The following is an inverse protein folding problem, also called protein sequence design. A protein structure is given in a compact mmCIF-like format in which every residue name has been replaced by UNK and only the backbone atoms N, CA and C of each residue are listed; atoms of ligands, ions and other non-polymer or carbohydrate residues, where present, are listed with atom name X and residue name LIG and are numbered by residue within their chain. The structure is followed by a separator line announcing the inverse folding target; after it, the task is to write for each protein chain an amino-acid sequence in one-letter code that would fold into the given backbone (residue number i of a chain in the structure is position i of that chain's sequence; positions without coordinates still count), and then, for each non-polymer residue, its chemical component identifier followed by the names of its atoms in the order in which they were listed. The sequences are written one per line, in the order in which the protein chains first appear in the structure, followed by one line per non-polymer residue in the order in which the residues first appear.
data_IF_509406521209
#
_entry.id   IF_509406521209
#
_cell.length_a   1.000
_cell.length_b   1.000
_cell.length_c   1.000
_cell.angle_alpha   90.00
_cell.angle_beta   90.00
_cell.angle_gamma   90.00
#
_symmetry.space_group_name_H-M   'P 1'
#
loop_
_entity.id
_entity.type
_entity.pdbx_description
1 polymer ?
#
# COMPACT_ATOMS: atom_id res chain seq x y z
N UNK A 1 -17.93 65.47 -39.55
CA UNK A 1 -18.73 64.36 -38.66
C UNK A 1 -17.91 63.38 -38.76
N UNK A 2 -17.06 62.83 -37.84
CA UNK A 2 -15.95 61.24 -37.85
C UNK A 2 -15.98 60.67 -36.68
N UNK A 3 -16.77 59.67 -37.21
CA UNK A 3 -17.49 58.28 -36.17
C UNK A 3 -16.29 57.67 -35.69
N UNK A 4 -16.18 57.61 -34.06
CA UNK A 4 -15.25 56.74 -33.49
C UNK A 4 -15.45 55.49 -33.17
N UNK A 5 -14.66 54.22 -33.62
CA UNK A 5 -15.43 53.15 -33.30
C UNK A 5 -14.51 52.69 -32.01
N UNK A 6 -15.33 52.62 -30.76
CA UNK A 6 -15.20 51.90 -29.71
C UNK A 6 -14.53 50.75 -29.65
N UNK A 7 -13.24 50.29 -29.15
CA UNK A 7 -12.74 48.91 -29.66
C UNK A 7 -13.03 48.16 -28.05
N UNK A 8 -13.98 47.51 -28.17
CA UNK A 8 -14.24 47.12 -26.55
C UNK A 8 -12.93 45.61 -26.04
N UNK A 9 -12.33 45.50 -25.64
CA UNK A 9 -11.46 44.58 -24.93
C UNK A 9 -12.12 43.88 -24.76
N UNK A 10 -12.31 42.59 -24.86
CA UNK A 10 -12.73 41.21 -24.12
C UNK A 10 -10.98 40.47 -23.43
N UNK A 11 -11.51 40.44 -22.01
CA UNK A 11 -10.46 39.98 -21.18
C UNK A 11 -10.88 38.51 -21.10
N UNK A 12 -10.39 37.63 -21.61
CA UNK A 12 -10.65 36.40 -21.64
C UNK A 12 -9.38 35.85 -20.41
N UNK A 13 -10.12 35.71 -19.31
CA UNK A 13 -9.40 34.71 -18.02
C UNK A 13 -9.01 33.91 -18.52
N UNK A 14 -7.93 33.49 -18.84
CA UNK A 14 -7.33 31.69 -19.01
C UNK A 14 -7.27 31.38 -17.34
N UNK A 15 -8.25 30.72 -17.35
CA UNK A 15 -8.32 29.07 -16.21
C UNK A 15 -7.06 28.70 -16.46
N UNK A 16 -5.69 28.72 -15.78
CA UNK A 16 -4.53 27.56 -16.19
C UNK A 16 -4.66 26.72 -15.10
N UNK A 17 -5.43 25.29 -15.61
CA UNK A 17 -5.43 24.54 -14.24
C UNK A 17 -3.68 24.39 -13.84
N UNK A 18 -3.33 25.00 -12.65
CA UNK A 18 -2.32 24.92 -12.11
C UNK A 18 -1.95 23.19 -11.52
N UNK A 19 -1.30 22.66 -12.64
CA UNK A 19 -1.19 21.21 -12.25
C UNK A 19 0.05 21.19 -10.95
N UNK A 20 -0.51 20.46 -9.63
CA UNK A 20 0.57 20.72 -8.90
C UNK A 20 1.97 20.03 -8.94
N UNK A 21 3.00 20.54 -8.94
CA UNK A 21 3.87 19.85 -9.03
C UNK A 21 4.51 18.97 -8.03
N UNK A 22 5.51 17.88 -7.94
CA UNK A 22 6.00 17.34 -6.75
C UNK A 22 6.07 17.31 -5.65
N UNK A 23 6.03 16.48 -4.89
CA UNK A 23 5.70 16.98 -3.31
C UNK A 23 6.62 15.65 -2.86
N UNK A 24 7.89 16.32 -1.86
CA UNK A 24 8.50 15.30 -1.35
C UNK A 24 8.01 15.27 0.10
N UNK A 25 8.29 13.94 0.73
CA UNK A 25 7.72 13.81 2.16
C UNK A 25 8.66 14.16 3.17
N UNK A 26 8.13 14.52 4.04
CA UNK A 26 9.39 15.21 5.19
C UNK A 26 9.85 14.04 6.14
N UNK A 27 10.76 14.44 6.26
CA UNK A 27 11.53 12.87 6.84
C UNK A 27 11.78 11.42 6.17
N UNK A 28 11.99 11.52 4.87
CA UNK A 28 12.21 10.58 3.93
C UNK A 28 12.42 10.57 2.44
N UNK A 29 13.02 9.92 1.89
CA UNK A 29 13.41 10.47 0.11
C UNK A 29 12.09 9.80 -0.79
N UNK A 30 11.13 9.75 -0.11
CA UNK A 30 9.75 9.90 -0.94
C UNK A 30 9.24 11.31 -1.60
N UNK A 31 8.82 10.68 -2.98
CA UNK A 31 7.84 11.54 -3.50
C UNK A 31 7.14 11.62 -3.99
N UNK A 32 6.27 12.43 -4.19
CA UNK A 32 4.56 12.44 -4.55
C UNK A 32 4.24 13.27 -5.39
N UNK A 33 3.87 12.51 -7.30
CA UNK A 33 3.70 12.49 -8.30
C UNK A 33 2.06 12.89 -8.18
N UNK A 34 1.54 13.65 -9.05
CA UNK A 34 0.24 13.26 -9.88
C UNK A 34 -0.47 13.86 -8.99
N UNK A 35 -0.72 14.01 -7.37
CA UNK A 35 -1.33 14.19 -6.33
C UNK A 35 -2.06 15.64 -6.44
N UNK A 36 -3.07 16.21 -5.74
CA UNK A 36 -3.87 16.86 -5.49
C UNK A 36 -2.87 17.84 -3.95
N UNK A 37 -2.90 19.26 -3.14
CA UNK A 37 -2.08 18.75 -2.33
C UNK A 37 -2.99 18.18 -0.81
N UNK A 38 -4.37 17.68 -0.70
CA UNK A 38 -4.37 17.02 0.09
C UNK A 38 -4.35 15.58 0.07
N UNK A 39 -4.10 15.02 -1.67
CA UNK A 39 -3.94 13.77 -1.47
C UNK A 39 -2.53 13.35 -0.81
N UNK A 40 -1.92 14.59 -1.47
CA UNK A 40 0.09 14.52 -1.20
C UNK A 40 0.28 14.30 0.30
N UNK A 41 -0.72 15.11 1.04
CA UNK A 41 -0.33 15.49 2.31
C UNK A 41 -0.60 14.14 3.08
N UNK A 42 -1.98 13.02 2.50
CA UNK A 42 -2.57 12.08 2.81
C UNK A 42 -1.67 10.50 2.97
N UNK A 43 -0.85 11.07 1.34
CA UNK A 43 -0.09 10.44 1.19
C UNK A 43 1.35 10.25 2.26
N UNK A 44 1.80 11.50 2.21
CA UNK A 44 2.88 11.35 2.86
C UNK A 44 2.45 11.17 4.36
N UNK A 45 1.84 11.66 4.73
CA UNK A 45 1.23 10.94 6.45
C UNK A 45 1.15 9.40 6.19
N UNK A 46 0.94 8.45 5.66
CA UNK A 46 0.91 6.98 5.11
C UNK A 46 2.55 6.68 5.53
N UNK A 47 3.11 7.02 4.66
CA UNK A 47 4.96 7.09 4.46
C UNK A 47 5.55 7.47 5.96
N UNK A 48 4.99 8.69 6.30
CA UNK A 48 5.53 8.46 7.55
C UNK A 48 5.41 7.57 8.69
N UNK A 49 3.90 7.28 8.87
CA UNK A 49 3.20 6.22 9.33
C UNK A 49 3.78 4.66 8.73
N UNK A 50 4.12 4.61 7.63
CA UNK A 50 4.50 3.01 7.14
C UNK A 50 6.37 2.85 8.01
N UNK A 51 7.15 4.40 7.91
CA UNK A 51 8.20 3.91 8.38
C UNK A 51 7.94 3.70 10.43
N UNK A 52 7.49 4.27 11.14
CA UNK A 52 7.35 3.93 12.31
C UNK A 52 6.80 2.66 12.30
N UNK A 53 5.75 1.92 11.55
CA UNK A 53 5.32 0.29 11.87
C UNK A 53 6.66 -0.32 11.30
N UNK A 54 7.43 -0.13 10.54
CA UNK A 54 8.37 -0.86 10.28
C UNK A 54 9.22 -1.10 11.06
N UNK A 55 10.08 0.34 11.77
CA UNK A 55 11.17 0.57 12.86
C UNK A 55 9.94 -0.22 13.73
N UNK A 56 8.96 -0.34 13.91
CA UNK A 56 8.50 -1.14 15.27
C UNK A 56 8.00 -2.71 15.10
N UNK A 57 8.50 -2.68 13.64
CA UNK A 57 8.38 -4.86 13.39
C UNK A 57 9.41 -5.51 12.59
N UNK A 58 10.48 -5.43 12.79
CA UNK A 58 11.64 -5.57 12.07
C UNK A 58 11.85 -5.80 10.91
N UNK A 59 10.74 -4.47 9.58
CA UNK A 59 11.16 -4.76 8.85
C UNK A 59 11.89 -3.75 8.13
N UNK A 60 12.87 -3.74 7.23
CA UNK A 60 14.34 -2.95 7.22
C UNK A 60 13.71 -1.46 6.30
N UNK A 61 14.10 0.02 7.01
CA UNK A 61 13.77 1.07 6.32
C UNK A 61 13.97 1.10 4.77
N UNK A 62 13.29 2.08 4.11
CA UNK A 62 13.36 2.26 3.04
C UNK A 62 14.89 3.59 2.40
N UNK A 63 16.12 2.70 1.79
CA UNK A 63 17.29 3.89 1.94
C UNK A 63 17.21 4.74 0.82
N UNK A 64 16.33 4.63 -0.48
CA UNK A 64 17.07 4.85 -1.34
C UNK A 64 15.45 5.68 -1.75
N UNK A 65 15.69 6.77 -2.88
CA UNK A 65 14.55 7.65 -3.36
C UNK A 65 13.52 6.64 -4.17
N UNK A 66 12.32 7.13 -3.78
CA UNK A 66 11.11 6.52 -3.94
C UNK A 66 10.19 7.29 -4.42
N UNK A 67 9.63 6.81 -5.96
CA UNK A 67 8.15 7.57 -6.83
C UNK A 67 7.09 6.83 -6.54
N UNK A 68 6.65 7.96 -5.62
CA UNK A 68 5.02 7.77 -5.79
C UNK A 68 4.22 8.00 -6.53
N UNK A 69 3.44 7.40 -7.98
CA UNK A 69 2.47 8.32 -8.43
C UNK A 69 1.26 8.05 -7.97
N UNK A 70 0.40 8.66 -7.83
CA UNK A 70 -1.13 9.10 -8.03
C UNK A 70 -1.94 9.24 -9.07
N UNK A 71 -2.50 8.10 -9.34
CA UNK A 71 -3.03 7.53 -10.90
C UNK A 71 -4.74 7.65 -10.82
N UNK A 72 -5.59 7.62 -11.88
CA UNK A 72 -6.70 7.33 -11.65
C UNK A 72 -7.23 5.73 -12.36
N UNK A 73 -6.61 5.55 -12.75
CA UNK A 73 -6.79 4.33 -13.36
C UNK A 73 -5.35 3.15 -13.03
N UNK A 74 -6.02 2.10 -12.92
CA UNK A 74 -4.80 0.73 -12.59
C UNK A 74 -5.65 -0.48 -13.07
N UNK A 75 -5.27 -1.38 -13.47
CA UNK A 75 -5.83 -2.82 -13.84
C UNK A 75 -6.91 -3.36 -12.59
N UNK A 76 -7.95 -4.18 -13.16
CA UNK A 76 -9.05 -4.43 -12.84
C UNK A 76 -8.21 -5.23 -11.32
N UNK A 77 -9.02 -5.26 -10.30
CA UNK A 77 -8.96 -5.30 -8.64
C UNK A 77 -7.24 -5.17 -8.36
N UNK A 78 -6.59 -4.43 -8.99
CA UNK A 78 -5.49 -3.78 -8.57
C UNK A 78 -5.75 -2.13 -7.78
N UNK A 79 -5.50 -1.84 -6.65
CA UNK A 79 -5.13 -0.50 -5.90
C UNK A 79 -4.35 -0.11 -6.12
N UNK A 80 -3.03 -0.40 -6.09
CA UNK A 80 -1.57 -0.20 -5.96
C UNK A 80 -0.93 -1.11 -6.83
N UNK A 81 0.57 -0.65 -7.27
CA UNK A 81 1.56 -1.66 -7.79
C UNK A 81 3.03 -0.99 -7.40
N UNK A 82 3.96 -1.28 -6.51
CA UNK A 82 5.48 -1.63 -6.39
C UNK A 82 5.82 -2.05 -7.91
N UNK A 83 6.84 -1.21 -8.70
CA UNK A 83 7.08 -1.74 -9.71
C UNK A 83 8.51 -2.47 -9.38
N UNK A 84 8.98 -3.81 -8.79
CA UNK A 84 10.08 -4.00 -8.55
C UNK A 84 11.10 -3.94 -9.47
N UNK A 85 12.04 -3.11 -8.66
CA UNK A 85 13.47 -2.99 -8.87
C UNK A 85 13.79 -1.43 -10.11
N UNK A 86 12.21 -0.60 -9.43
CA UNK A 86 12.72 0.90 -10.74
C UNK A 86 11.81 1.69 -9.51
N UNK A 87 12.26 1.45 -8.16
CA UNK A 87 11.66 1.95 -6.81
C UNK A 87 10.84 3.22 -7.14
N UNK A 88 9.70 2.47 -7.64
CA UNK A 88 8.25 3.56 -8.17
C UNK A 88 7.55 2.54 -7.70
N UNK A 89 6.50 3.15 -7.08
CA UNK A 89 4.56 3.00 -6.84
C UNK A 89 3.67 3.48 -7.73
N UNK A 90 3.00 2.96 -8.58
CA UNK A 90 1.76 4.03 -9.03
C UNK A 90 0.80 3.29 -7.76
N UNK A 91 -0.27 4.03 -7.26
CA UNK A 91 -1.13 4.25 -6.63
C UNK A 91 -2.84 4.73 -6.95
N UNK A 92 -3.66 4.08 -6.99
CA UNK A 92 -4.94 5.19 -7.04
C UNK A 92 -5.25 6.42 -6.43
N UNK A 93 -5.60 7.30 -6.92
CA UNK A 93 -5.54 8.65 -6.14
C UNK A 93 -7.11 7.99 -4.59
N UNK A 94 -7.05 8.72 -3.80
CA UNK A 94 -8.23 8.52 -2.72
C UNK A 94 -9.72 8.57 -3.60
N UNK A 95 -9.48 9.54 -4.25
CA UNK A 95 -10.65 9.42 -5.48
C UNK A 95 -11.12 8.18 -6.22
N UNK A 96 -10.23 7.96 -6.70
CA UNK A 96 -10.12 6.79 -7.75
C UNK A 96 -10.89 5.53 -6.66
N UNK A 97 -10.09 5.19 -5.67
CA UNK A 97 -9.83 4.21 -4.68
C UNK A 97 -10.98 4.15 -4.09
N UNK A 98 -11.67 5.24 -3.69
CA UNK A 98 -12.86 5.42 -3.05
C UNK A 98 -14.16 4.83 -4.45
N UNK A 99 -14.00 5.30 -5.56
CA UNK A 99 -14.53 4.87 -6.77
C UNK A 99 -15.01 3.68 -6.61
N UNK A 100 -13.68 2.59 -6.17
CA UNK A 100 -13.28 1.16 -6.46
C UNK A 100 -14.01 0.64 -5.01
N UNK A 101 -14.22 0.86 -4.30
CA UNK A 101 -13.74 0.73 -2.56
C UNK A 101 -15.54 -0.32 -2.74
N UNK A 102 -14.94 -1.79 -3.00
CA UNK A 102 -16.45 -2.84 -3.41
C UNK A 102 -17.38 -3.22 -2.20
N UNK A 103 -18.69 -3.27 -2.15
CA UNK A 103 -19.15 -3.42 -0.67
C UNK A 103 -18.99 -5.02 -0.32
N UNK A 104 -18.88 -5.42 0.60
CA UNK A 104 -18.83 -6.53 0.84
C UNK A 104 -17.46 -7.48 0.78
N UNK A 105 -16.66 -6.65 0.30
CA UNK A 105 -15.11 -6.79 0.57
C UNK A 105 -14.24 -6.51 2.18
N UNK A 106 -13.60 -7.04 2.56
CA UNK A 106 -13.34 -7.30 3.48
C UNK A 106 -12.56 -6.19 3.69
N UNK A 107 -12.47 -5.05 3.28
CA UNK A 107 -12.04 -3.26 3.40
C UNK A 107 -13.68 -2.35 3.37
N UNK A 108 -14.39 -3.22 3.27
CA UNK A 108 -15.87 -2.51 3.04
C UNK A 108 -16.19 -1.67 3.97
N UNK A 109 -15.86 -1.79 5.66
CA UNK A 109 -16.25 -0.70 6.49
C UNK A 109 -15.07 0.30 7.25
N UNK A 110 -13.84 -0.31 6.29
CA UNK A 110 -12.79 1.11 6.71
C UNK A 110 -13.15 1.86 5.62
N UNK A 111 -12.81 3.55 6.89
CA UNK A 111 -12.86 4.94 6.07
C UNK A 111 -12.08 4.77 4.88
N UNK A 112 -12.44 5.63 3.95
CA UNK A 112 -11.45 5.71 2.73
C UNK A 112 -10.34 6.05 2.82
N UNK A 113 -10.00 6.91 4.24
CA UNK A 113 -8.27 7.46 3.89
C UNK A 113 -7.76 6.57 4.61
N UNK A 114 -8.50 5.45 6.04
CA UNK A 114 -7.74 4.33 6.33
C UNK A 114 -7.06 3.26 5.48
N UNK A 115 -8.01 2.67 4.32
CA UNK A 115 -8.13 2.29 3.61
C UNK A 115 -6.89 2.55 2.55
N UNK A 116 -7.18 3.51 1.94
CA UNK A 116 -5.99 4.30 1.19
C UNK A 116 -4.76 4.22 1.88
N UNK A 117 -3.94 4.58 3.02
CA UNK A 117 -3.22 4.60 3.69
C UNK A 117 -2.63 3.05 3.80
N UNK A 118 -3.68 2.22 4.34
CA UNK A 118 -3.10 1.06 4.34
C UNK A 118 -2.60 0.11 3.11
N UNK A 119 -3.48 0.44 1.79
CA UNK A 119 -2.82 0.35 0.61
C UNK A 119 -1.45 0.26 0.32
N UNK A 120 -1.26 1.73 0.28
CA UNK A 120 0.19 2.56 0.57
C UNK A 120 1.03 1.58 1.32
N UNK A 121 0.76 1.32 2.25
CA UNK A 121 1.57 0.78 3.48
C UNK A 121 2.35 -0.31 2.81
N UNK A 122 0.76 -1.38 2.27
CA UNK A 122 1.06 -2.65 1.26
C UNK A 122 2.63 -2.66 0.55
N UNK A 123 2.61 -1.40 -0.41
CA UNK A 123 3.10 -1.34 -1.56
C UNK A 123 4.43 -0.76 -1.04
N UNK A 124 4.57 0.13 0.21
CA UNK A 124 5.77 0.59 0.80
C UNK A 124 6.50 -0.97 1.62
N UNK A 125 5.96 -1.59 1.67
CA UNK A 125 6.49 -3.09 1.89
C UNK A 125 7.00 -3.76 1.32
N UNK A 126 7.00 -3.50 -0.29
CA UNK A 126 7.64 -4.10 -1.17
C UNK A 126 8.49 -3.53 -1.57
N UNK A 127 8.69 -2.16 -1.23
CA UNK A 127 9.84 -1.18 -1.35
C UNK A 127 10.61 -1.68 -0.27
N UNK A 128 10.33 -1.77 1.11
CA UNK A 128 11.53 -1.56 1.63
C UNK A 128 11.96 -2.97 1.52
N UNK A 129 11.57 -4.18 1.12
CA UNK A 129 11.62 -5.81 1.57
C UNK A 129 12.73 -6.18 0.04
N UNK A 130 12.46 -5.17 -0.84
CA UNK A 130 13.06 -5.61 -2.20
C UNK A 130 14.51 -6.37 -2.39
N UNK A 131 15.32 -6.08 -1.46
CA UNK A 131 16.62 -6.86 -1.22
C UNK A 131 16.42 -7.51 0.58
N UNK A 132 15.82 -7.57 0.63
CA UNK A 132 15.76 -8.90 1.73
C UNK A 132 15.94 -10.57 0.54
N UNK A 133 16.99 -11.09 1.46
CA UNK A 133 17.38 -12.63 0.49
C UNK A 133 16.33 -13.33 0.40
N UNK A 134 16.21 -13.85 -1.10
CA UNK A 134 15.14 -15.17 -1.58
C UNK A 134 15.99 -16.49 -1.91
N UNK A 135 15.75 -17.25 -1.16
CA UNK A 135 16.70 -18.29 -1.75
C UNK A 135 15.99 -19.37 -3.54
N UNK A 136 14.84 -18.85 -3.69
CA UNK A 136 14.27 -19.28 -4.45
C UNK A 136 14.16 -18.79 -5.66
N UNK A 137 13.55 -18.86 -7.29
CA UNK A 137 13.07 -17.82 -8.27
C UNK A 137 12.90 -16.47 -7.56
N UNK A 138 11.43 -16.85 -7.05
CA UNK A 138 10.63 -15.78 -6.43
C UNK A 138 10.04 -16.34 -4.93
N UNK A 139 9.90 -15.52 -3.77
CA UNK A 139 9.46 -15.47 -2.64
C UNK A 139 8.34 -14.81 -2.34
N UNK A 140 7.07 -14.70 -3.16
CA UNK A 140 5.91 -14.48 -4.01
C UNK A 140 4.87 -14.35 -2.48
N UNK A 141 5.24 -15.56 -1.70
CA UNK A 141 4.26 -15.68 -0.62
C UNK A 141 4.73 -14.72 0.57
N UNK A 142 6.36 -15.09 0.70
CA UNK A 142 6.73 -14.20 1.89
C UNK A 142 6.82 -12.63 1.41
N UNK A 143 6.69 -12.28 0.64
CA UNK A 143 7.02 -10.75 0.18
C UNK A 143 5.13 -9.88 0.67
N UNK A 144 3.85 -10.80 0.00
CA UNK A 144 2.78 -10.81 0.43
C UNK A 144 2.05 -11.08 1.70
N UNK A 145 2.87 -12.05 2.15
CA UNK A 145 2.54 -11.98 3.95
C UNK A 145 2.66 -10.73 4.72
N UNK A 146 4.14 -10.58 4.18
CA UNK A 146 4.94 -8.96 5.09
C UNK A 146 4.23 -8.14 4.84
N UNK A 147 3.96 -8.40 3.32
CA UNK A 147 3.00 -6.63 2.83
C UNK A 147 1.90 -6.06 3.69
N UNK A 148 0.61 -7.89 3.41
CA UNK A 148 -0.33 -7.78 4.29
C UNK A 148 -0.43 -7.55 6.15
N UNK A 149 0.80 -8.59 6.43
CA UNK A 149 0.80 -8.05 7.95
C UNK A 149 0.78 -6.69 8.43
N UNK A 150 2.21 -5.98 7.11
CA UNK A 150 2.06 -4.23 7.42
C UNK A 150 1.34 -3.80 7.39
N UNK A 151 0.27 -3.96 6.36
CA UNK A 151 -0.82 -3.15 6.19
C UNK A 151 -1.86 -2.89 7.44
N UNK A 152 -2.50 -4.11 7.71
CA UNK A 152 -3.18 -3.94 8.44
C UNK A 152 -2.66 -3.88 10.04
N UNK A 153 -1.25 -4.14 10.36
CA UNK A 153 -0.96 -3.46 11.78
C UNK A 153 -1.05 -2.10 11.69
N UNK A 154 -0.55 -1.41 10.40
CA UNK A 154 -0.70 0.08 10.13
C UNK A 154 -2.06 0.95 10.65
N UNK A 155 -3.43 -0.09 10.73
CA UNK A 155 -4.44 0.26 10.91
C UNK A 155 -4.42 0.47 12.26
N UNK A 156 -5.70 1.54 12.72
CA UNK A 156 -5.78 1.93 14.00
C UNK A 156 -6.65 0.22 14.68
N UNK A 157 -6.88 -0.06 15.96
CA UNK A 157 -7.07 -0.85 16.70
C UNK A 157 -8.63 -1.18 15.83
N UNK A 158 -9.46 -0.31 16.20
CA UNK A 158 -11.25 -0.18 15.82
C UNK A 158 -11.21 -0.11 14.39
N UNK A 159 -10.34 0.41 13.50
CA UNK A 159 -10.57 -0.88 11.86
C UNK A 159 -9.49 -1.72 11.97
N UNK A 160 -8.46 -2.36 12.42
CA UNK A 160 -8.25 -3.85 12.52
C UNK A 160 -9.53 -4.72 13.02
N UNK A 161 -10.54 -4.45 14.03
CA UNK A 161 -11.06 -5.42 14.24
C UNK A 161 -12.39 -5.08 12.85
N UNK A 162 -12.84 -4.08 12.19
CA UNK A 162 -13.02 -4.18 11.13
C UNK A 162 -12.67 -4.72 10.35
N UNK A 163 -11.66 -4.82 9.89
CA UNK A 163 -11.08 -5.90 9.05
C UNK A 163 -11.12 -7.35 9.39
N UNK A 164 -11.14 -7.96 10.66
CA UNK A 164 -11.65 -9.16 10.80
C UNK A 164 -13.26 -9.32 11.20
N UNK A 165 -14.14 -8.82 10.86
CA UNK A 165 -15.45 -8.80 10.90
C UNK A 165 -15.61 -9.99 9.96
N UNK A 166 -16.32 -11.09 10.75
CA UNK A 166 -16.98 -12.50 9.83
C UNK A 166 -15.87 -13.49 9.44
N UNK A 167 -14.76 -13.14 10.12
CA UNK A 167 -13.43 -13.98 10.37
C UNK A 167 -13.51 -14.95 11.44
N UNK A 168 -13.21 -16.58 11.68
CA UNK A 168 -12.95 -16.86 12.98
C UNK A 168 -11.81 -16.90 13.76
N UNK A 169 -11.74 -16.33 14.72
CA UNK A 169 -10.27 -15.83 15.46
C UNK A 169 -9.83 -16.70 16.44
N UNK A 170 -10.66 -17.89 16.18
CA UNK A 170 -10.10 -19.22 17.50
C UNK A 170 -9.73 -20.43 16.29
N UNK A 171 -9.79 -20.20 14.75
CA UNK A 171 -8.89 -20.96 14.24
C UNK A 171 -7.75 -20.65 14.15
N UNK A 172 -6.90 -21.84 15.00
CA UNK A 172 -5.79 -21.56 14.79
C UNK A 172 -4.62 -21.75 13.00
N UNK A 173 -4.39 -20.60 12.40
CA UNK A 173 -3.93 -20.60 11.16
C UNK A 173 -2.62 -21.00 11.07
N UNK A 174 -2.51 -22.19 10.36
CA UNK A 174 -1.46 -23.04 9.69
C UNK A 174 -0.17 -22.42 8.92
N UNK A 175 0.97 -22.67 8.48
CA UNK A 175 1.61 -22.07 7.64
C UNK A 175 1.63 -22.48 6.21
N UNK A 176 1.00 -23.83 6.04
CA UNK A 176 0.40 -24.16 5.10
C UNK A 176 -0.79 -23.16 4.05
N UNK A 177 -1.54 -23.12 5.33
CA UNK A 177 -2.42 -22.33 4.75
C UNK A 177 -2.09 -20.60 4.20
N UNK A 178 -0.80 -20.41 4.32
CA UNK A 178 -0.26 -19.26 3.72
C UNK A 178 0.03 -19.91 2.52
N UNK A 179 -0.56 -20.07 1.43
CA UNK A 179 -0.27 -20.55 -0.38
C UNK A 179 -0.23 -19.92 -1.14
N UNK A 180 0.38 -19.92 -2.51
CA UNK A 180 0.03 -19.26 -3.68
C UNK A 180 -1.27 -19.65 -4.40
N UNK A 181 -2.16 -20.69 -3.79
CA UNK A 181 -3.45 -20.94 -4.87
C UNK A 181 -4.26 -20.18 -3.62
N UNK A 182 -3.92 -19.84 -2.47
CA UNK A 182 -5.10 -18.79 -1.58
C UNK A 182 -4.63 -17.58 -1.63
N UNK A 183 -3.79 -17.11 -2.01
CA UNK A 183 -3.67 -16.07 -2.58
C UNK A 183 -3.97 -15.31 -3.76
N UNK A 184 -4.18 -16.32 -5.04
CA UNK A 184 -4.32 -16.43 -6.62
C UNK A 184 -5.84 -16.32 -6.33
N UNK A 185 -6.32 -17.49 -5.63
CA UNK A 185 -7.69 -17.66 -5.54
C UNK A 185 -8.84 -17.15 -4.58
N UNK A 186 -8.09 -16.15 -3.59
CA UNK A 186 -9.02 -15.71 -2.35
C UNK A 186 -8.27 -14.60 -2.29
N UNK A 187 -7.50 -13.79 -2.32
CA UNK A 187 -6.66 -12.89 -1.74
C UNK A 187 -7.50 -12.41 -0.54
N UNK A 188 -8.26 -11.57 -0.29
CA UNK A 188 -8.92 -11.44 0.32
C UNK A 188 -9.17 -12.68 1.64
N UNK A 189 -8.89 -13.81 1.69
CA UNK A 189 -8.63 -14.30 2.73
C UNK A 189 -7.48 -15.13 3.09
N UNK A 190 -6.70 -14.91 2.10
CA UNK A 190 -4.72 -14.72 2.45
C UNK A 190 -4.50 -13.48 3.06
N UNK A 191 -5.05 -12.50 2.68
CA UNK A 191 -4.85 -11.57 3.77
C UNK A 191 -5.25 -11.19 5.41
N UNK A 192 -6.61 -12.29 5.54
CA UNK A 192 -7.05 -12.29 6.70
C UNK A 192 -6.50 -13.43 7.23
N UNK A 193 -5.77 -14.37 7.07
CA UNK A 193 -5.16 -15.81 6.95
C UNK A 193 -3.52 -15.12 7.43
N UNK A 194 -3.28 -14.06 6.62
CA UNK A 194 -1.44 -13.65 6.89
C UNK A 194 -1.67 -12.74 8.33
N UNK A 195 -2.55 -12.04 8.49
CA UNK A 195 -2.76 -11.38 9.68
C UNK A 195 -3.17 -11.87 10.84
N UNK A 196 -4.09 -12.86 11.02
CA UNK A 196 -4.11 -14.26 12.01
C UNK A 196 -2.82 -14.89 12.19
N UNK A 197 -2.58 -15.22 11.47
CA UNK A 197 -1.21 -16.19 12.03
C UNK A 197 -0.46 -15.56 12.39
N UNK A 198 0.06 -14.04 12.15
CA UNK A 198 0.93 -13.31 12.90
C UNK A 198 0.49 -12.82 14.17
N UNK A 199 -0.86 -12.40 14.27
CA UNK A 199 -1.33 -12.42 15.61
C UNK A 199 -0.98 -13.61 16.90
N UNK A 200 -1.13 -15.04 16.40
CA UNK A 200 -0.90 -15.94 17.32
C UNK A 200 0.37 -16.51 17.72
N UNK A 201 1.80 -15.61 17.09
CA UNK A 201 3.09 -15.95 17.51
C UNK A 201 2.94 -15.60 18.75
N UNK A 202 3.69 -15.98 19.49
CA UNK A 202 4.45 -15.56 20.78
C UNK A 202 5.27 -14.28 20.68
N UNK A 203 6.05 -13.99 19.92
CA UNK A 203 7.14 -12.86 19.30
C UNK A 203 6.32 -12.48 18.38
N UNK A 204 5.50 -11.68 17.58
CA UNK A 204 5.02 -11.35 16.36
C UNK A 204 5.81 -11.00 15.53
N UNK A 205 6.63 -9.76 15.99
CA UNK A 205 7.40 -9.04 15.26
C UNK A 205 8.79 -9.21 14.88
N UNK A 206 9.36 -10.61 16.08
CA UNK A 206 10.63 -10.94 15.70
C UNK A 206 10.57 -12.05 14.31
N UNK A 207 9.25 -12.75 14.13
CA UNK A 207 8.77 -13.97 13.72
C UNK A 207 8.97 -13.20 12.26
N UNK A 208 8.59 -11.76 12.40
CA UNK A 208 9.07 -11.00 10.73
C UNK A 208 10.13 -10.62 10.51
N UNK A 209 10.88 -10.66 11.79
CA UNK A 209 12.44 -10.41 11.93
C UNK A 209 13.27 -11.79 11.09
N UNK A 210 12.64 -12.71 11.44
CA UNK A 210 12.79 -13.95 10.82
C UNK A 210 12.55 -14.34 9.77
N UNK A 211 12.12 -13.83 8.79
CA UNK A 211 11.07 -14.10 7.52
C UNK A 211 12.32 -12.87 6.38
N UNK A 212 12.21 -12.04 7.21
CA UNK A 212 13.71 -10.43 6.38
C UNK A 212 15.12 -11.06 6.86
N UNK A 213 14.93 -11.60 7.77
CA UNK A 213 16.50 -12.46 7.59
C UNK A 213 16.92 -13.70 6.83
N UNK A 214 16.19 -14.27 6.31
CA UNK A 214 15.92 -15.53 5.19
C UNK A 214 16.15 -16.53 6.66
N UNK A 215 15.72 -16.80 7.62
CA UNK A 215 15.67 -17.76 8.72
C UNK A 215 14.07 -18.59 9.30
N UNK A 216 13.10 -17.80 8.60
CA UNK A 216 11.97 -18.84 8.02
C UNK A 216 11.82 -18.32 6.78
N UNK A 217 11.23 -19.26 5.98
CA UNK A 217 11.11 -19.35 5.02
C UNK A 217 9.41 -19.66 4.56
N UNK A 218 8.55 -18.90 3.85
CA UNK A 218 6.92 -19.11 3.68
C UNK A 218 6.86 -19.96 2.10
N UNK A 219 7.73 -19.62 1.52
CA UNK A 219 8.49 -20.21 0.44
C UNK A 219 8.75 -21.32 -0.22
N UNK A 220 8.20 -22.38 -1.06
CA UNK A 220 8.97 -23.66 -1.27
C UNK A 220 9.22 -23.33 -2.98
N UNK A 221 10.17 -24.22 -3.14
CA UNK A 221 10.04 -24.84 -4.55
C UNK A 221 9.58 -26.08 -4.57
N UNK A 222 8.69 -26.24 -5.72
CA UNK A 222 8.27 -27.95 -6.04
C UNK A 222 9.29 -28.17 -7.31
N UNK A 223 10.14 -29.20 -6.52
CA UNK A 223 11.18 -29.79 -8.02
C UNK A 223 10.02 -30.15 -8.74
N UNK A 224 10.18 -29.96 -9.60
CA UNK A 224 9.50 -30.34 -11.10
C UNK A 224 10.61 -31.83 -11.37
#
# INVERSE_FOLDING_TARGET
MHALKATTAVLMLLSWSAQAGPVSCDGSDVTVYGARPQDAQLTCAAVARAKQTFESCNVPPITRPLRIDLVETLEANCFGQYHCGEDWIELLSPSAMKAKHLPGSIYADLPDDAFFQSILVHELTHAAIKDVPCPFDNCLIANEYLAYVMQIRSLSPEAQLQFLKGADLDSKISRDELNQMIYFMAPDIFARKSWLHFTQREDPCGFIGQIVEGTVLLDYERFE
#
